data_IF_339005517581
#
_entry.id   IF_339005517581
#
_cell.length_a   1.000
_cell.length_b   1.000
_cell.length_c   1.000
_cell.angle_alpha   90.00
_cell.angle_beta   90.00
_cell.angle_gamma   90.00
#
_symmetry.space_group_name_H-M   'P 1'
#
loop_
_entity.id
_entity.type
_entity.pdbx_description
1 polymer ?
#
# COMPACT_ATOMS: atom_id res chain seq x y z
N UNK A 1 46.43 26.81 6.87
CA UNK A 1 44.84 27.89 6.36
C UNK A 1 45.50 28.91 7.76
N UNK A 2 44.50 30.10 6.82
CA UNK A 2 45.20 31.42 7.68
C UNK A 2 43.88 31.56 7.89
N UNK A 3 43.52 32.36 9.28
CA UNK A 3 42.65 33.06 10.60
C UNK A 3 41.24 33.23 9.56
N UNK A 4 41.43 33.82 8.49
CA UNK A 4 40.43 34.43 7.49
C UNK A 4 39.76 33.18 7.18
N UNK A 5 40.85 32.44 6.71
CA UNK A 5 40.08 30.63 6.40
C UNK A 5 39.92 30.27 7.14
N UNK A 6 39.86 30.21 8.29
CA UNK A 6 38.90 29.44 9.53
C UNK A 6 38.20 30.06 9.65
N UNK A 7 37.81 31.18 10.11
CA UNK A 7 36.82 31.70 10.24
C UNK A 7 35.61 31.68 9.23
N UNK A 8 36.05 31.37 8.02
CA UNK A 8 35.24 31.48 6.53
C UNK A 8 34.21 30.01 6.75
N UNK A 9 35.52 28.96 7.11
CA UNK A 9 35.26 28.12 7.19
C UNK A 9 34.03 27.47 8.57
N UNK A 10 34.42 28.27 9.61
CA UNK A 10 33.38 28.07 10.50
C UNK A 10 32.03 28.96 10.40
N UNK A 11 32.10 29.91 9.64
CA UNK A 11 31.13 30.68 9.23
C UNK A 11 30.20 29.50 8.33
N UNK A 12 30.78 29.13 7.48
CA UNK A 12 30.26 28.17 6.38
C UNK A 12 29.30 26.73 6.95
N UNK A 13 30.62 26.08 7.87
CA UNK A 13 29.73 25.33 8.94
C UNK A 13 28.46 25.83 9.70
N UNK A 14 28.29 26.52 10.28
CA UNK A 14 27.53 27.13 11.26
C UNK A 14 26.28 27.69 9.90
N UNK A 15 26.32 28.15 8.73
CA UNK A 15 25.44 28.20 7.91
C UNK A 15 24.57 26.97 7.50
N UNK A 16 25.57 25.94 6.91
CA UNK A 16 25.39 24.66 6.38
C UNK A 16 24.47 24.45 7.67
N UNK A 17 24.62 24.11 9.16
CA UNK A 17 23.86 23.66 10.20
C UNK A 17 22.67 24.71 10.59
N UNK A 18 22.55 26.09 10.04
CA UNK A 18 21.21 26.63 10.32
C UNK A 18 20.53 26.15 9.50
N UNK A 19 20.53 26.09 8.15
CA UNK A 19 20.07 25.57 6.93
C UNK A 19 19.71 24.33 7.23
N UNK A 20 20.45 23.65 7.58
CA UNK A 20 20.00 22.07 7.83
C UNK A 20 19.71 21.86 9.07
N UNK A 21 19.12 22.40 10.04
CA UNK A 21 18.33 22.18 11.06
C UNK A 21 16.39 23.15 10.74
N UNK A 22 16.68 24.06 9.95
CA UNK A 22 14.74 24.01 9.52
C UNK A 22 14.97 23.13 8.63
N UNK A 23 15.01 22.45 7.69
CA UNK A 23 15.11 21.39 6.73
C UNK A 23 14.56 20.54 7.62
N UNK A 24 15.81 20.06 8.62
CA UNK A 24 15.57 18.68 9.47
C UNK A 24 14.15 18.90 10.48
N UNK A 25 13.90 20.37 10.91
CA UNK A 25 12.27 20.33 11.60
C UNK A 25 11.13 19.80 10.49
N UNK A 26 11.26 20.86 9.53
CA UNK A 26 9.75 20.59 8.78
C UNK A 26 9.93 19.32 7.99
N UNK A 27 11.01 18.36 8.19
CA UNK A 27 11.01 16.53 7.71
C UNK A 27 9.89 16.01 9.10
N UNK A 28 10.68 16.42 9.83
CA UNK A 28 10.15 15.70 11.42
C UNK A 28 8.36 16.48 10.91
N UNK A 29 8.51 16.87 11.00
CA UNK A 29 6.60 17.28 11.34
C UNK A 29 5.80 16.95 10.32
N UNK A 30 6.41 17.02 9.04
CA UNK A 30 5.81 16.68 7.77
C UNK A 30 5.78 14.57 8.19
N UNK A 31 7.03 13.91 8.68
CA UNK A 31 6.77 12.29 9.06
C UNK A 31 5.82 12.61 10.19
N UNK A 32 5.95 13.49 10.92
CA UNK A 32 4.81 12.87 12.22
C UNK A 32 3.24 13.33 12.02
N UNK A 33 3.10 14.48 11.46
CA UNK A 33 1.83 14.58 10.69
C UNK A 33 1.13 13.60 9.55
N UNK A 34 2.23 12.67 8.86
CA UNK A 34 1.96 11.35 8.15
C UNK A 34 1.44 9.96 9.31
N UNK A 35 2.23 10.24 10.00
CA UNK A 35 2.13 9.15 11.04
C UNK A 35 0.88 9.03 11.64
N UNK A 36 0.35 10.41 12.45
CA UNK A 36 -0.20 10.91 12.60
C UNK A 36 -1.70 10.08 12.02
N UNK A 37 -1.75 10.42 11.01
CA UNK A 37 -3.04 10.57 9.33
C UNK A 37 -3.00 8.85 9.19
N UNK A 38 -2.11 8.21 9.12
CA UNK A 38 -1.75 7.09 9.11
C UNK A 38 -2.24 6.24 9.84
N UNK A 39 -2.02 6.76 11.23
CA UNK A 39 -2.43 6.12 12.49
C UNK A 39 -3.93 6.37 12.93
N UNK A 40 -4.52 7.49 13.24
CA UNK A 40 -6.13 7.91 12.57
C UNK A 40 -6.88 6.85 11.32
N UNK A 41 -6.53 7.14 10.34
CA UNK A 41 -7.00 6.23 9.29
C UNK A 41 -7.21 4.89 9.61
N UNK A 42 -5.84 4.04 9.69
CA UNK A 42 -6.00 2.65 10.09
C UNK A 42 -6.94 2.46 11.44
N UNK A 43 -6.69 3.28 12.62
CA UNK A 43 -7.85 2.85 13.30
C UNK A 43 -9.55 3.09 12.97
N UNK A 44 -9.48 4.09 12.48
CA UNK A 44 -10.86 4.69 12.14
C UNK A 44 -10.96 3.44 11.23
N UNK A 45 -10.39 2.63 10.57
CA UNK A 45 -11.20 1.89 9.62
C UNK A 45 -11.30 0.42 10.45
N UNK A 46 -10.78 -0.26 11.45
CA UNK A 46 -10.88 -0.66 11.94
C UNK A 46 -11.87 -0.63 13.03
N UNK A 47 -12.59 0.48 13.55
CA UNK A 47 -14.15 0.61 14.10
C UNK A 47 -14.92 0.37 13.26
N UNK A 48 -14.47 1.11 11.77
CA UNK A 48 -15.78 0.60 10.89
C UNK A 48 -16.05 -0.42 9.97
N UNK A 49 -14.77 -1.25 9.77
CA UNK A 49 -14.79 -2.77 9.88
C UNK A 49 -15.70 -3.45 10.70
N UNK A 50 -15.45 -3.22 12.24
CA UNK A 50 -15.89 -3.77 13.26
C UNK A 50 -17.67 -3.39 13.31
N UNK A 51 -17.71 -2.45 12.65
CA UNK A 51 -19.24 -1.83 12.87
C UNK A 51 -20.24 -2.42 11.45
N UNK A 52 -19.18 -2.20 11.04
CA UNK A 52 -19.93 -3.11 9.29
C UNK A 52 -20.41 -4.80 9.75
N UNK A 53 -19.16 -5.17 10.20
CA UNK A 53 -18.95 -6.73 10.44
C UNK A 53 -20.57 -7.22 11.62
N UNK A 54 -20.62 -5.92 12.66
CA UNK A 54 -21.48 -5.86 13.24
C UNK A 54 -23.06 -5.97 12.73
N UNK A 55 -23.13 -5.26 11.64
CA UNK A 55 -24.29 -4.96 10.43
C UNK A 55 -24.62 -6.15 10.57
N UNK A 56 -24.02 -6.93 9.50
CA UNK A 56 -23.99 -7.85 8.70
C UNK A 56 -24.51 -9.27 9.59
N UNK A 57 -24.17 -9.23 10.95
CA UNK A 57 -24.27 -10.07 12.17
C UNK A 57 -25.90 -9.87 12.32
N UNK A 58 -26.46 -8.38 12.98
CA UNK A 58 -27.33 -8.15 12.80
C UNK A 58 -28.48 -8.32 12.27
N UNK A 59 -28.15 -8.69 10.18
CA UNK A 59 -28.76 -8.71 9.02
C UNK A 59 -29.00 -10.27 8.75
N UNK A 60 -28.04 -11.09 9.83
CA UNK A 60 -28.16 -12.31 9.62
C UNK A 60 -27.30 -12.89 8.77
N UNK A 61 -26.43 -12.03 8.07
CA UNK A 61 -25.48 -12.59 7.14
C UNK A 61 -23.76 -13.38 7.97
N UNK A 62 -24.35 -13.94 8.91
CA UNK A 62 -23.31 -14.50 9.47
C UNK A 62 -22.25 -14.83 8.91
N UNK A 63 -21.63 -15.41 7.69
CA UNK A 63 -20.93 -15.90 7.39
C UNK A 63 -19.91 -14.51 6.86
N UNK A 64 -20.64 -13.36 6.04
CA UNK A 64 -20.03 -12.16 5.76
C UNK A 64 -19.59 -11.43 7.00
N UNK A 65 -19.65 -11.32 8.22
CA UNK A 65 -19.62 -11.20 9.72
C UNK A 65 -18.22 -11.63 9.80
N UNK A 66 -18.30 -13.02 9.81
CA UNK A 66 -17.29 -14.19 9.87
C UNK A 66 -15.87 -13.54 9.34
N UNK A 67 -16.23 -13.87 8.11
CA UNK A 67 -15.28 -13.66 7.27
C UNK A 67 -14.05 -12.27 7.35
N UNK A 68 -15.53 -10.74 7.49
CA UNK A 68 -14.80 -10.03 7.99
C UNK A 68 -13.59 -9.81 9.20
N UNK A 69 -14.45 -10.32 10.12
CA UNK A 69 -13.55 -10.48 11.51
C UNK A 69 -12.07 -11.25 11.34
N UNK A 70 -12.39 -12.57 10.31
CA UNK A 70 -11.27 -13.21 10.42
C UNK A 70 -10.17 -12.49 9.06
N UNK A 71 -10.71 -11.87 8.42
CA UNK A 71 -9.48 -10.74 7.91
C UNK A 71 -8.76 -10.12 8.40
N UNK A 72 -9.58 -9.46 9.49
CA UNK A 72 -8.87 -8.68 10.69
C UNK A 72 -7.88 -9.44 11.76
N UNK A 73 -8.22 -10.23 12.08
CA UNK A 73 -7.72 -11.22 12.89
C UNK A 73 -6.72 -12.14 12.54
N UNK A 74 -6.37 -12.07 11.16
CA UNK A 74 -5.51 -12.90 9.91
C UNK A 74 -4.44 -11.78 9.83
N UNK A 75 -4.70 -10.32 9.94
CA UNK A 75 -3.71 -9.30 9.38
C UNK A 75 -2.83 -9.38 10.81
N UNK A 76 -3.66 -9.47 11.84
CA UNK A 76 -3.21 -9.30 13.71
C UNK A 76 -2.05 -10.74 13.48
N UNK A 77 -2.62 -11.19 13.15
CA UNK A 77 -1.67 -12.79 13.36
C UNK A 77 0.03 -12.84 13.03
N UNK A 78 -0.65 -12.08 11.36
CA UNK A 78 0.49 -11.87 10.18
C UNK A 78 1.16 -10.75 10.45
N UNK A 79 0.97 -9.74 11.10
CA UNK A 79 1.70 -8.56 11.68
C UNK A 79 2.45 -9.14 12.84
N UNK A 80 1.80 -9.96 13.97
CA UNK A 80 2.81 -10.59 14.99
C UNK A 80 3.88 -11.68 14.75
N UNK A 81 3.24 -12.59 14.16
CA UNK A 81 4.19 -13.20 13.50
C UNK A 81 5.61 -12.76 12.70
N UNK A 82 5.30 -11.64 11.46
CA UNK A 82 6.55 -10.60 11.19
C UNK A 82 7.07 -10.10 12.53
N UNK A 83 6.24 -9.52 13.38
CA UNK A 83 7.20 -8.86 14.51
C UNK A 83 8.17 -10.34 15.26
N UNK A 84 7.77 -11.36 15.54
CA UNK A 84 8.04 -12.20 16.16
C UNK A 84 9.67 -12.54 15.44
N UNK A 85 9.80 -13.11 14.07
CA UNK A 85 10.76 -12.74 13.70
C UNK A 85 11.57 -11.60 13.28
N UNK A 86 11.17 -10.32 13.11
CA UNK A 86 12.06 -9.24 13.63
C UNK A 86 12.86 -9.56 14.33
N UNK A 87 11.91 -9.46 15.63
CA UNK A 87 12.89 -9.45 17.12
C UNK A 87 13.38 -10.85 17.02
N UNK A 88 13.56 -11.92 16.79
CA UNK A 88 14.16 -12.68 16.63
C UNK A 88 15.93 -13.01 17.16
N UNK A 89 16.14 -12.06 16.77
CA UNK A 89 17.79 -12.04 16.72
C UNK A 89 18.12 -11.05 17.88
N UNK A 90 17.42 -10.48 18.90
CA UNK A 90 17.60 -9.83 20.16
C UNK A 90 18.09 -10.98 20.88
N UNK A 91 18.84 -9.95 22.10
CA UNK A 91 19.14 -11.14 23.00
C UNK A 91 18.44 -11.26 24.16
N UNK A 92 17.50 -10.13 24.31
CA UNK A 92 16.52 -9.55 25.51
C UNK A 92 15.36 -10.48 24.77
N UNK A 93 15.01 -11.55 25.69
CA UNK A 93 13.57 -12.25 25.47
C UNK A 93 12.15 -11.40 25.65
N UNK A 94 12.24 -10.47 26.50
CA UNK A 94 11.22 -9.63 26.98
C UNK A 94 11.33 -8.47 25.99
N UNK A 95 11.78 -8.30 24.97
CA UNK A 95 12.02 -7.11 24.05
C UNK A 95 10.90 -7.65 23.03
N UNK A 96 11.71 -9.17 22.32
CA UNK A 96 10.82 -10.26 21.64
C UNK A 96 9.05 -10.45 22.17
N UNK A 97 9.08 -11.17 23.04
CA UNK A 97 7.54 -11.32 23.28
C UNK A 97 6.91 -9.98 23.77
N UNK A 98 7.51 -9.17 24.11
CA UNK A 98 6.51 -8.15 24.56
C UNK A 98 6.05 -7.22 23.26
N UNK A 99 7.10 -6.72 21.95
CA UNK A 99 6.87 -6.26 21.04
C UNK A 99 5.70 -6.98 20.10
N UNK A 100 6.03 -8.52 20.24
CA UNK A 100 4.94 -9.87 19.76
C UNK A 100 3.75 -9.73 19.91
N UNK A 101 3.74 -9.85 21.51
CA UNK A 101 2.32 -9.15 22.21
C UNK A 101 1.60 -8.07 21.98
N UNK A 102 2.67 -7.06 22.00
CA UNK A 102 1.66 -5.65 21.48
C UNK A 102 1.15 -5.47 19.78
N UNK A 103 2.23 -6.41 19.44
CA UNK A 103 1.80 -6.72 18.29
C UNK A 103 0.18 -7.79 17.89
N UNK A 104 -0.31 -8.30 18.75
CA UNK A 104 -1.26 -8.98 19.06
C UNK A 104 -2.34 -8.64 19.57
N UNK A 105 -1.79 -6.97 19.73
CA UNK A 105 -3.07 -6.01 20.64
C UNK A 105 -3.20 -5.54 19.40
N UNK A 106 -2.63 -5.18 18.21
CA UNK A 106 -2.95 -4.28 16.92
C UNK A 106 -1.98 -3.00 16.75
N UNK A 107 -1.46 -3.05 17.83
CA UNK A 107 -0.36 -1.84 18.08
C UNK A 107 0.86 -1.92 17.14
N UNK A 108 0.98 -2.69 17.10
CA UNK A 108 2.52 -2.82 16.03
C UNK A 108 2.97 -1.81 14.85
N UNK A 109 1.75 -1.23 14.27
CA UNK A 109 2.35 -0.10 13.48
C UNK A 109 2.21 1.53 13.81
N UNK A 110 1.80 1.29 15.26
CA UNK A 110 1.77 2.60 15.67
C UNK A 110 3.54 2.42 16.41
N UNK A 111 3.59 1.67 17.08
CA UNK A 111 4.90 1.24 17.53
C UNK A 111 6.14 1.31 16.80
N UNK A 112 5.96 0.68 15.18
CA UNK A 112 6.48 0.80 14.22
C UNK A 112 6.61 2.35 13.34
N UNK A 113 5.84 2.53 13.67
CA UNK A 113 5.31 4.89 13.42
C UNK A 113 6.43 4.89 14.29
N UNK A 114 5.85 5.62 15.74
CA UNK A 114 6.43 5.89 16.51
C UNK A 114 8.35 5.55 16.42
N UNK A 115 8.70 4.50 16.49
CA UNK A 115 10.25 4.14 16.19
C UNK A 115 11.10 4.75 14.89
N UNK A 116 9.96 4.39 13.85
CA UNK A 116 10.60 5.38 12.45
C UNK A 116 10.51 7.09 12.58
N UNK A 117 9.48 7.62 13.34
CA UNK A 117 9.59 8.69 14.29
C UNK A 117 10.52 9.06 14.43
N UNK A 118 11.04 8.91 15.71
CA UNK A 118 11.42 9.24 16.67
C UNK A 118 13.14 8.10 16.37
N UNK A 119 13.62 8.07 15.46
CA UNK A 119 14.44 7.20 14.54
C UNK A 119 15.81 6.60 15.98
N UNK A 120 14.88 5.81 16.58
CA UNK A 120 16.02 4.24 17.44
C UNK A 120 15.75 3.58 16.57
N UNK A 121 17.29 3.46 16.05
CA UNK A 121 18.07 2.29 15.64
C UNK A 121 18.17 1.27 16.50
N UNK A 122 17.30 0.34 16.74
CA UNK A 122 17.31 -0.80 17.25
C UNK A 122 18.29 -1.80 16.89
N UNK A 123 19.57 -1.66 17.11
CA UNK A 123 20.18 -3.19 17.27
C UNK A 123 20.03 -4.31 17.40
N UNK A 124 20.06 -4.93 16.07
CA UNK A 124 19.92 -6.52 16.48
C UNK A 124 18.32 -6.78 15.37
N UNK A 125 17.93 -5.79 14.79
CA UNK A 125 16.56 -6.11 13.85
C UNK A 125 17.11 -6.86 12.73
N UNK A 126 16.22 -7.44 12.20
CA UNK A 126 16.56 -8.56 10.78
C UNK A 126 16.05 -7.29 9.71
N UNK A 127 14.97 -6.67 9.87
CA UNK A 127 14.57 -5.62 8.75
C UNK A 127 14.86 -4.10 9.89
N UNK A 128 15.24 -3.01 8.90
CA UNK A 128 15.38 -1.52 9.76
C UNK A 128 14.52 -0.98 9.81
N UNK A 129 14.04 -0.49 10.56
CA UNK A 129 12.62 0.65 11.26
C UNK A 129 11.62 0.80 9.90
N UNK A 130 11.50 1.38 9.15
CA UNK A 130 11.09 1.92 7.61
C UNK A 130 10.52 0.45 6.93
N UNK A 131 11.37 -0.60 6.97
CA UNK A 131 11.37 -1.74 6.29
C UNK A 131 10.25 -2.42 6.55
N UNK A 132 10.45 -2.97 8.12
CA UNK A 132 9.12 -3.14 8.97
C UNK A 132 8.12 -2.85 9.48
N UNK A 133 8.25 -1.20 9.29
CA UNK A 133 6.96 -0.28 9.30
C UNK A 133 6.01 -0.77 7.72
N UNK A 134 6.92 -0.56 6.61
CA UNK A 134 6.53 -0.82 5.21
C UNK A 134 6.01 -2.35 5.08
N UNK A 135 5.89 -3.59 6.00
CA UNK A 135 5.51 -4.65 5.64
C UNK A 135 4.57 -4.58 6.14
N UNK A 136 4.45 -4.35 7.97
CA UNK A 136 3.35 -4.53 8.64
C UNK A 136 2.00 -3.72 7.78
N UNK A 137 2.52 -2.39 7.07
CA UNK A 137 1.27 -2.00 6.43
C UNK A 137 1.02 -2.58 4.69
N UNK A 138 2.31 -3.62 4.49
CA UNK A 138 1.64 -4.78 3.38
C UNK A 138 0.92 -5.59 3.61
N UNK A 139 1.28 -5.91 4.75
CA UNK A 139 0.32 -7.13 5.31
C UNK A 139 -1.04 -6.82 5.85
N UNK A 140 -1.21 -5.27 6.68
CA UNK A 140 -2.48 -4.83 6.74
C UNK A 140 -2.99 -4.63 5.45
N UNK A 141 -2.93 -4.24 4.13
CA UNK A 141 -3.62 -3.96 3.01
C UNK A 141 -3.89 -5.47 2.31
N UNK A 142 -3.08 -6.58 2.34
CA UNK A 142 -3.17 -7.46 1.82
C UNK A 142 -4.14 -8.75 1.87
N UNK A 143 -4.14 -8.71 3.77
CA UNK A 143 -4.76 -9.54 4.42
C UNK A 143 -6.40 -9.18 5.04
N UNK A 144 -6.35 -7.46 5.18
CA UNK A 144 -7.33 -6.84 6.08
C UNK A 144 -8.21 -5.86 4.73
N UNK A 145 -7.47 -5.09 4.30
CA UNK A 145 -7.94 -3.79 3.62
C UNK A 145 -8.41 -4.41 2.22
N UNK A 146 -7.87 -5.14 1.21
CA UNK A 146 -8.60 -5.55 -0.20
C UNK A 146 -9.22 -6.54 -0.09
N UNK A 147 -9.59 -7.81 0.94
CA UNK A 147 -10.31 -8.74 1.36
C UNK A 147 -11.48 -7.64 1.39
N UNK A 148 -11.61 -6.76 2.84
CA UNK A 148 -12.52 -6.47 3.32
C UNK A 148 -13.63 -5.45 1.99
N UNK A 149 -12.65 -4.40 1.80
CA UNK A 149 -13.12 -3.95 1.13
C UNK A 149 -14.09 -4.50 -0.24
N UNK A 150 -13.68 -5.37 -0.81
CA UNK A 150 -14.44 -6.34 -1.75
C UNK A 150 -15.33 -7.58 -1.09
N UNK A 151 -15.39 -7.81 0.12
CA UNK A 151 -16.45 -7.80 1.11
C UNK A 151 -17.30 -6.84 0.88
N UNK A 152 -17.21 -5.65 1.61
CA UNK A 152 -17.98 -4.80 1.82
C UNK A 152 -18.89 -3.97 0.63
N UNK A 153 -18.16 -3.63 -0.73
CA UNK A 153 -18.73 -3.42 -1.75
C UNK A 153 -19.55 -4.47 -2.35
N UNK A 154 -18.97 -5.89 -2.10
CA UNK A 154 -20.02 -6.78 -2.51
C UNK A 154 -21.29 -6.86 -1.88
N UNK A 155 -21.44 -6.62 -0.53
CA UNK A 155 -22.85 -6.30 0.69
C UNK A 155 -23.13 -5.24 -0.29
N UNK A 156 -22.81 -4.22 -0.43
CA UNK A 156 -23.49 -2.96 -1.28
C UNK A 156 -24.06 -2.98 -2.61
N UNK A 157 -23.66 -3.92 -3.27
CA UNK A 157 -24.05 -4.81 -4.42
C UNK A 157 -24.84 -5.56 -4.61
N UNK A 158 -25.12 -5.69 -3.28
CA UNK A 158 -26.71 -7.21 -2.81
C UNK A 158 -27.93 -6.33 -3.33
N UNK A 159 -27.54 -4.86 -2.75
CA UNK A 159 -29.10 -4.31 -2.63
C UNK A 159 -29.67 -3.74 -3.46
N UNK A 160 -30.89 -4.20 -3.75
CA UNK A 160 -32.02 -3.39 -4.48
C UNK A 160 -32.24 -2.36 -4.75
N UNK A 161 -32.17 -1.53 -3.78
CA UNK A 161 -32.57 0.01 -3.82
C UNK A 161 -31.88 0.77 -2.74
N UNK A 162 -31.22 1.70 -2.80
CA UNK A 162 -30.29 2.75 -2.44
C UNK A 162 -30.94 2.84 -1.31
N UNK A 163 -32.26 3.25 -0.83
CA UNK A 163 -32.75 2.97 0.47
C UNK A 163 -32.31 2.37 1.29
N UNK A 164 -32.05 0.72 1.30
CA UNK A 164 -31.51 -0.19 2.11
C UNK A 164 -29.92 -0.67 1.98
N UNK A 165 -29.36 0.89 1.99
CA UNK A 165 -28.07 0.58 2.13
C UNK A 165 -27.94 1.57 3.64
N UNK A 166 -27.19 0.91 4.67
CA UNK A 166 -26.84 1.42 5.57
C UNK A 166 -25.83 2.77 5.42
N UNK A 167 -26.27 3.88 5.99
CA UNK A 167 -24.70 4.81 6.00
C UNK A 167 -23.61 4.37 6.80
N UNK A 168 -23.32 3.03 7.46
CA UNK A 168 -22.40 2.82 8.07
C UNK A 168 -21.73 1.69 6.95
N UNK A 169 -22.38 1.20 6.09
CA UNK A 169 -21.79 -0.06 4.92
C UNK A 169 -20.71 1.37 4.21
N UNK A 170 -21.39 2.46 3.74
CA UNK A 170 -20.99 3.31 2.80
C UNK A 170 -19.64 4.05 3.53
N UNK A 171 -19.94 4.37 5.06
CA UNK A 171 -18.39 4.93 5.51
C UNK A 171 -17.58 3.72 5.87
N UNK A 172 -17.41 2.40 5.88
CA UNK A 172 -16.60 1.53 5.98
C UNK A 172 -15.89 1.41 4.32
N UNK A 173 -16.72 1.27 3.30
CA UNK A 173 -16.36 1.49 2.09
C UNK A 173 -14.87 2.16 2.05
N UNK A 174 -15.70 3.55 2.29
CA UNK A 174 -15.03 4.86 2.23
C UNK A 174 -13.52 5.03 2.94
N UNK A 175 -14.22 4.72 4.27
CA UNK A 175 -12.56 4.50 5.36
C UNK A 175 -11.45 3.33 4.46
N UNK A 176 -12.01 2.42 4.32
CA UNK A 176 -11.04 1.62 3.27
C UNK A 176 -10.26 1.58 2.10
N UNK A 177 -10.90 1.77 1.46
CA UNK A 177 -10.33 2.84 0.20
C UNK A 177 -9.39 4.11 0.34
N UNK A 178 -10.08 4.96 1.03
CA UNK A 178 -8.98 6.08 1.60
C UNK A 178 -7.98 5.97 2.66
N UNK A 179 -8.29 4.69 3.47
CA UNK A 179 -6.91 4.23 4.45
C UNK A 179 -5.71 3.39 3.66
N UNK A 180 -6.82 2.52 2.67
CA UNK A 180 -5.73 1.70 2.01
C UNK A 180 -4.41 2.95 0.90
N UNK A 181 -5.15 3.62 0.48
CA UNK A 181 -4.62 4.35 -0.80
C UNK A 181 -3.53 5.00 0.33
N UNK A 182 -4.01 5.89 1.64
CA UNK A 182 -2.90 7.18 2.21
C UNK A 182 -2.06 6.34 2.74
N UNK A 183 -2.42 5.00 3.34
CA UNK A 183 -0.85 4.10 3.57
C UNK A 183 -0.13 3.81 2.07
N UNK A 184 -0.46 3.31 1.49
CA UNK A 184 0.52 3.50 -0.19
C UNK A 184 0.89 4.64 -0.54
N UNK A 185 0.23 5.66 -0.63
CA UNK A 185 0.64 6.59 -0.99
C UNK A 185 1.94 7.25 0.08
N UNK A 186 1.44 6.84 1.43
CA UNK A 186 2.37 7.62 2.25
C UNK A 186 3.85 6.71 2.61
N UNK A 187 3.40 5.11 2.51
CA UNK A 187 4.37 3.99 2.22
C UNK A 187 5.70 4.09 1.74
N UNK A 188 5.69 5.01 1.36
CA UNK A 188 7.02 5.42 0.45
C UNK A 188 7.94 7.02 1.69
N UNK A 189 7.46 6.62 2.79
CA UNK A 189 7.82 8.30 4.08
C UNK A 189 9.34 7.72 4.15
N UNK A 190 10.37 6.68 3.89
CA UNK A 190 11.38 6.48 4.51
C UNK A 190 12.55 7.06 3.47
N UNK A 191 11.45 6.68 2.21
CA UNK A 191 12.42 7.36 0.79
C UNK A 191 12.45 8.52 1.10
N UNK A 192 11.60 9.55 1.52
CA UNK A 192 11.24 10.74 1.14
C UNK A 192 12.42 11.66 2.72
N UNK A 193 12.30 10.97 3.67
CA UNK A 193 13.20 11.27 4.66
C UNK A 193 14.72 11.18 4.34
N UNK A 194 15.08 10.06 3.67
CA UNK A 194 16.41 9.62 2.47
C UNK A 194 16.78 10.92 2.07
N UNK A 195 16.21 11.22 1.08
CA UNK A 195 16.38 12.89 0.12
C UNK A 195 16.07 13.86 1.28
N UNK A 196 15.80 14.17 2.29
CA UNK A 196 15.69 15.51 2.96
C UNK A 196 17.45 15.51 3.49
N UNK A 197 17.70 14.13 4.07
CA UNK A 197 19.31 14.34 4.60
C UNK A 197 20.22 13.79 3.46
N UNK A 198 19.93 13.99 2.53
CA UNK A 198 21.14 14.31 0.90
C UNK A 198 21.72 13.11 0.65
N UNK A 199 21.27 11.60 1.12
CA UNK A 199 22.17 10.68 0.59
C UNK A 199 21.99 11.07 -0.32
N UNK A 200 23.12 10.21 -1.51
CA UNK A 200 22.57 9.98 -2.61
C UNK A 200 21.18 9.38 -3.65
N UNK A 201 20.74 10.11 -4.44
CA UNK A 201 19.67 10.43 -4.96
C UNK A 201 20.15 8.77 -5.98
N UNK A 202 19.45 7.47 -5.17
CA UNK A 202 19.08 6.70 -6.17
C UNK A 202 18.25 7.17 -7.71
N UNK A 203 18.65 6.87 -8.37
CA UNK A 203 18.09 7.09 -9.77
C UNK A 203 16.63 6.88 -10.15
N UNK A 204 16.46 5.91 -9.27
CA UNK A 204 14.64 5.55 -9.35
C UNK A 204 14.41 6.34 -8.64
N UNK A 205 14.22 7.30 -7.70
CA UNK A 205 13.78 8.16 -7.09
C UNK A 205 13.69 9.41 -7.70
N UNK A 206 14.33 9.42 -8.85
CA UNK A 206 14.17 10.85 -9.85
C UNK A 206 12.92 12.05 -9.61
N UNK A 207 11.85 11.24 -9.65
CA UNK A 207 10.53 11.80 -9.72
C UNK A 207 10.03 12.27 -8.29
N UNK A 208 10.43 12.93 -7.06
CA UNK A 208 9.99 13.74 -6.66
C UNK A 208 10.36 14.97 -6.97
N UNK A 209 9.27 15.61 -6.69
CA UNK A 209 9.11 17.05 -6.69
C UNK A 209 10.48 18.24 -6.28
N UNK A 210 10.96 19.16 -6.49
CA UNK A 210 11.89 19.82 -6.24
C UNK A 210 11.13 20.95 -6.11
N UNK A 211 9.76 21.21 -6.64
CA UNK A 211 9.19 22.51 -6.69
C UNK A 211 8.95 22.85 -5.34
N UNK A 212 9.57 23.21 -4.32
CA UNK A 212 8.86 23.50 -2.58
C UNK A 212 8.18 22.34 -2.56
N UNK A 213 7.45 22.89 -1.20
CA UNK A 213 6.60 22.23 -0.55
C UNK A 213 5.48 22.18 -1.05
N UNK A 214 4.72 23.06 -1.97
CA UNK A 214 3.44 22.66 -2.66
C UNK A 214 3.61 21.41 -3.55
N UNK A 215 4.44 21.76 -4.38
CA UNK A 215 4.59 20.88 -5.46
C UNK A 215 4.75 19.22 -5.15
N UNK A 216 5.51 19.50 -3.56
CA UNK A 216 5.26 17.94 -2.90
C UNK A 216 4.36 17.86 -2.44
N UNK A 217 3.20 18.56 -2.28
CA UNK A 217 2.10 18.28 -1.43
C UNK A 217 0.98 17.63 -2.58
N UNK A 218 0.94 18.84 -3.90
CA UNK A 218 0.36 18.35 -5.31
C UNK A 218 0.43 17.19 -5.85
N UNK A 219 2.01 16.85 -6.35
CA UNK A 219 2.89 15.24 -6.43
C UNK A 219 1.70 14.09 -4.96
N UNK A 220 1.98 14.48 -3.93
CA UNK A 220 1.20 13.45 -3.21
C UNK A 220 -0.16 13.07 -3.07
N UNK A 221 -0.83 14.06 -3.13
CA UNK A 221 -2.26 14.10 -3.54
C UNK A 221 -2.63 13.75 -4.81
N UNK A 222 -1.93 14.17 -6.13
CA UNK A 222 -1.96 13.03 -7.20
C UNK A 222 -1.81 11.61 -7.02
N UNK A 223 -0.83 11.35 -6.58
CA UNK A 223 -0.14 9.50 -6.34
C UNK A 223 -1.51 9.09 -5.39
N UNK A 224 -2.28 10.06 -4.41
CA UNK A 224 -3.43 9.29 -3.27
C UNK A 224 -4.60 9.44 -4.15
N UNK A 225 -4.63 10.38 -5.26
CA UNK A 225 -6.31 10.32 -5.89
C UNK A 225 -5.72 9.29 -6.90
N UNK A 226 -4.73 8.98 -7.92
CA UNK A 226 -4.36 7.91 -8.43
C UNK A 226 -4.67 6.40 -7.39
N UNK A 227 -4.06 6.23 -6.49
CA UNK A 227 -4.09 5.17 -5.43
C UNK A 227 -5.61 4.62 -5.43
N UNK A 228 -6.36 5.72 -4.38
CA UNK A 228 -7.49 5.67 -4.44
C UNK A 228 -8.63 5.16 -5.54
N UNK A 229 -8.61 5.77 -6.51
CA UNK A 229 -9.69 5.16 -7.37
C UNK A 229 -8.99 4.16 -8.27
N UNK A 230 -8.05 4.02 -8.20
CA UNK A 230 -7.42 2.51 -8.89
C UNK A 230 -7.54 1.57 -7.74
N UNK A 231 -7.61 1.59 -6.50
CA UNK A 231 -8.23 0.83 -5.55
C UNK A 231 -10.08 0.50 -5.64
N UNK A 232 -10.13 1.29 -5.58
CA UNK A 232 -11.82 1.20 -5.86
C UNK A 232 -12.02 0.41 -7.36
N UNK A 233 -11.58 0.75 -8.22
CA UNK A 233 -11.68 -0.01 -9.58
C UNK A 233 -11.79 -1.37 -9.09
N UNK A 234 -10.81 -1.82 -8.47
CA UNK A 234 -9.82 -3.37 -8.12
C UNK A 234 -10.96 -3.92 -7.31
N UNK A 235 -11.35 -3.59 -6.34
CA UNK A 235 -12.27 -3.54 -5.51
C UNK A 235 -13.74 -4.35 -6.12
N UNK A 236 -13.93 -3.10 -6.92
CA UNK A 236 -15.59 -2.43 -7.43
C UNK A 236 -15.76 -4.16 -8.45
N UNK A 237 -14.21 -3.77 -9.26
CA UNK A 237 -14.05 -5.06 -10.69
C UNK A 237 -14.33 -6.30 -9.98
N UNK A 238 -13.37 -6.61 -8.43
CA UNK A 238 -13.60 -8.05 -7.78
C UNK A 238 -14.83 -8.24 -7.56
N UNK A 239 -15.64 -7.27 -6.97
CA UNK A 239 -16.47 -7.27 -6.19
C UNK A 239 -17.95 -8.20 -6.79
N UNK A 240 -17.68 -7.18 -8.16
CA UNK A 240 -18.71 -7.78 -9.01
C UNK A 240 -18.70 -9.24 -9.58
N UNK A 241 -17.05 -9.58 -9.82
CA UNK A 241 -16.87 -10.71 -10.58
C UNK A 241 -16.61 -11.80 -9.44
N UNK A 242 -16.78 -11.76 -7.97
CA UNK A 242 -17.34 -12.72 -7.17
C UNK A 242 -18.44 -12.96 -7.06
N UNK A 243 -19.13 -12.07 -7.13
CA UNK A 243 -20.62 -12.06 -7.21
C UNK A 243 -21.21 -13.07 -8.61
N UNK A 244 -20.57 -12.46 -9.69
CA UNK A 244 -20.77 -13.53 -10.86
C UNK A 244 -20.92 -14.75 -11.36
N UNK A 245 -18.97 -15.28 -10.50
CA UNK A 245 -18.50 -16.28 -10.85
C UNK A 245 -18.09 -16.98 -9.76
N UNK A 246 -18.45 -16.29 -8.36
CA UNK A 246 -18.47 -17.23 -6.97
C UNK A 246 -17.00 -16.48 -6.70
N UNK A 247 -16.52 -16.89 -5.34
CA UNK A 247 -15.55 -15.98 -4.26
C UNK A 247 -13.72 -16.78 -5.23
N UNK A 248 -13.69 -18.00 -5.27
CA UNK A 248 -12.45 -18.86 -5.57
C UNK A 248 -12.39 -18.68 -6.97
N UNK A 249 -12.83 -17.29 -8.14
CA UNK A 249 -12.60 -17.61 -9.29
C UNK A 249 -11.24 -16.33 -9.73
N UNK A 250 -11.87 -15.43 -8.74
CA UNK A 250 -10.75 -14.22 -8.85
C UNK A 250 -9.73 -14.52 -8.50
N UNK A 251 -9.40 -15.16 -7.05
CA UNK A 251 -8.22 -15.81 -6.33
C UNK A 251 -7.28 -16.44 -7.73
N UNK A 252 -7.93 -17.63 -8.17
CA UNK A 252 -7.78 -18.57 -8.78
C UNK A 252 -7.18 -17.44 -10.55
N UNK A 253 -7.98 -16.38 -10.77
CA UNK A 253 -7.23 -16.10 -11.71
C UNK A 253 -6.13 -14.92 -11.70
N UNK A 254 -5.93 -14.22 -10.35
CA UNK A 254 -5.51 -13.29 -10.07
C UNK A 254 -4.14 -14.16 -9.63
N UNK A 255 -3.96 -15.04 -8.73
CA UNK A 255 -2.78 -15.40 -8.11
C UNK A 255 -2.54 -16.91 -8.63
N UNK A 256 -3.53 -17.89 -9.42
CA UNK A 256 -3.17 -18.73 -10.09
C UNK A 256 -2.73 -18.56 -11.41
N UNK A 257 -3.41 -17.95 -12.31
CA UNK A 257 -2.99 -17.37 -13.71
C UNK A 257 -2.16 -16.28 -13.97
N UNK A 258 -2.37 -15.19 -13.17
CA UNK A 258 -1.90 -14.09 -13.70
C UNK A 258 -0.67 -13.66 -13.21
N UNK A 259 -0.26 -14.45 -11.64
CA UNK A 259 1.01 -14.07 -11.02
C UNK A 259 1.67 -15.10 -11.33
N UNK A 260 1.56 -16.58 -12.11
CA UNK A 260 2.09 -17.62 -12.66
C UNK A 260 2.99 -16.88 -14.02
N UNK A 261 2.16 -16.05 -14.50
CA UNK A 261 2.42 -15.64 -16.23
C UNK A 261 3.72 -14.50 -15.64
N UNK A 262 3.46 -13.75 -13.73
CA UNK A 262 4.71 -12.55 -14.13
C UNK A 262 5.74 -13.73 -14.00
N UNK A 263 5.50 -14.52 -12.38
CA UNK A 263 6.69 -15.34 -12.47
C UNK A 263 7.27 -16.41 -13.54
N UNK A 264 6.60 -16.63 -14.81
CA UNK A 264 7.37 -17.20 -15.78
C UNK A 264 7.93 -16.56 -16.75
N UNK A 265 7.42 -14.84 -17.25
CA UNK A 265 8.29 -13.69 -17.19
C UNK A 265 9.33 -13.47 -16.56
N UNK A 266 8.98 -13.58 -15.17
CA UNK A 266 10.81 -12.69 -14.38
C UNK A 266 11.84 -13.88 -14.84
N UNK A 267 11.27 -15.39 -14.55
CA UNK A 267 12.14 -16.57 -14.45
C UNK A 267 12.66 -16.61 -16.17
N UNK A 268 12.48 -16.21 -17.46
CA UNK A 268 12.62 -16.08 -18.68
C UNK A 268 13.79 -15.21 -18.46
N UNK A 269 13.86 -14.05 -17.84
CA UNK A 269 14.73 -12.63 -17.46
C UNK A 269 15.53 -13.12 -16.61
N UNK A 270 15.79 -14.39 -15.90
CA UNK A 270 16.40 -14.38 -14.75
C UNK A 270 16.50 -13.93 -13.84
N UNK A 271 15.65 -12.81 -13.32
CA UNK A 271 15.42 -11.98 -12.12
C UNK A 271 14.59 -12.55 -11.04
N UNK A 272 13.82 -13.72 -11.54
CA UNK A 272 13.15 -14.28 -10.37
C UNK A 272 13.03 -14.51 -9.07
N UNK A 273 14.70 -14.54 -8.67
CA UNK A 273 15.51 -14.33 -7.43
C UNK A 273 16.15 -13.33 -7.27
N UNK A 274 15.93 -12.00 -7.73
CA UNK A 274 17.00 -10.81 -7.81
C UNK A 274 16.99 -10.64 -6.18
N UNK A 275 16.10 -10.40 -5.76
CA UNK A 275 15.98 -10.52 -3.95
C UNK A 275 16.41 -11.11 -3.48
N UNK A 276 16.93 -12.68 -3.87
CA UNK A 276 17.64 -13.91 -3.03
C UNK A 276 18.92 -13.42 -2.93
N UNK A 277 19.80 -12.70 -3.78
CA UNK A 277 20.98 -12.34 -3.67
C UNK A 277 21.61 -11.53 -2.55
N UNK A 278 20.89 -10.83 -1.96
CA UNK A 278 20.92 -9.92 -1.18
C UNK A 278 20.41 -10.86 0.55
N UNK A 279 20.10 -12.13 0.57
CA UNK A 279 19.43 -13.13 1.68
C UNK A 279 20.75 -14.14 2.24
N UNK A 280 20.09 -14.09 3.44
CA UNK A 280 21.40 -15.07 3.99
C UNK A 280 21.15 -16.96 3.32
N UNK A 281 22.64 -17.34 3.43
CA UNK A 281 22.98 -18.89 2.81
C UNK A 281 21.60 -19.90 3.28
N UNK A 282 20.49 -19.78 3.89
CA UNK A 282 19.71 -21.26 3.60
C UNK A 282 18.43 -21.13 2.27
N UNK A 283 18.27 -22.34 2.22
CA UNK A 283 17.57 -22.36 0.75
C UNK A 283 15.71 -21.93 1.33
N UNK A 284 15.72 -22.13 2.46
CA UNK A 284 14.33 -21.35 2.73
C UNK A 284 14.54 -19.78 2.74
N UNK A 285 15.33 -19.20 3.19
CA UNK A 285 15.60 -17.65 2.77
C UNK A 285 15.94 -17.36 1.37
N UNK A 286 16.61 -18.36 0.41
CA UNK A 286 16.73 -17.90 -0.65
C UNK A 286 15.58 -18.04 -1.67
N UNK A 287 14.54 -19.10 -1.55
CA UNK A 287 13.57 -19.36 -2.30
C UNK A 287 12.15 -19.04 -2.00
N UNK A 288 11.67 -19.85 -0.65
CA UNK A 288 10.59 -18.96 -0.27
C UNK A 288 9.99 -17.70 0.10
N UNK A 289 11.15 -17.15 1.22
CA UNK A 289 10.69 -15.57 1.66
C UNK A 289 10.64 -14.84 0.67
N UNK A 290 11.99 -15.20 -0.82
CA UNK A 290 11.74 -14.19 -1.89
C UNK A 290 10.35 -14.51 -2.59
N UNK A 291 9.93 -15.32 -3.26
CA UNK A 291 8.70 -15.77 -3.26
C UNK A 291 7.46 -15.15 -2.45
N UNK A 292 6.99 -15.40 -1.71
CA UNK A 292 6.10 -15.05 -0.55
C UNK A 292 6.10 -13.38 -0.85
N UNK A 293 7.48 -12.48 -0.55
CA UNK A 293 7.76 -11.13 -0.39
C UNK A 293 7.06 -11.17 -1.81
N UNK A 294 7.42 -11.57 -2.84
CA UNK A 294 7.06 -11.09 -4.67
C UNK A 294 5.52 -11.66 -4.44
N UNK A 295 4.58 -12.69 -4.09
CA UNK A 295 3.53 -12.53 -4.10
C UNK A 295 2.76 -11.29 -3.53
N UNK A 296 3.65 -11.33 -2.55
CA UNK A 296 2.81 -9.72 -1.93
C UNK A 296 2.93 -8.96 -2.28
N UNK A 297 4.40 -8.83 -2.76
CA UNK A 297 4.31 -7.00 -3.94
C UNK A 297 3.00 -7.14 -5.40
N UNK A 298 3.12 -8.44 -5.45
CA UNK A 298 2.38 -8.55 -7.24
C UNK A 298 0.71 -8.16 -6.78
N UNK A 299 0.04 -8.79 -5.48
CA UNK A 299 -0.91 -8.42 -4.89
C UNK A 299 -1.42 -7.56 -4.76
N UNK A 300 -0.12 -6.78 -3.71
CA UNK A 300 -0.55 -5.29 -3.66
C UNK A 300 -0.50 -4.39 -4.92
N UNK A 301 0.60 -4.48 -5.37
CA UNK A 301 0.22 -3.82 -7.15
C UNK A 301 -0.77 -3.77 -7.86
N UNK A 302 -1.79 -4.63 -7.54
CA UNK A 302 -2.45 -5.03 -8.47
C UNK A 302 -3.68 -4.56 -7.64
N UNK A 303 -3.94 -4.30 -6.64
CA UNK A 303 -4.90 -3.64 -5.95
C UNK A 303 -4.66 -1.44 -5.89
N UNK A 304 -3.61 -1.45 -5.10
CA UNK A 304 -3.14 -0.64 -4.80
C UNK A 304 -1.24 -0.35 -5.67
N UNK A 305 -1.12 0.65 -6.25
CA UNK A 305 0.55 0.89 -7.08
C UNK A 305 1.04 1.22 -5.75
N UNK A 306 2.37 0.70 -5.86
CA UNK A 306 3.60 1.13 -4.69
C UNK A 306 4.69 1.23 -5.25
N UNK A 307 5.01 2.50 -5.85
CA UNK A 307 6.34 3.24 -6.39
C UNK A 307 7.29 2.49 -6.36
N UNK A 308 7.60 1.67 -4.79
CA UNK A 308 8.90 1.31 -4.22
C UNK A 308 9.01 0.26 -5.13
N UNK A 309 7.88 -0.96 -5.71
CA UNK A 309 7.91 -1.89 -6.54
C UNK A 309 8.35 -1.89 -7.78
N UNK A 310 8.95 -0.35 -7.85
CA UNK A 310 9.38 -0.12 -9.66
C UNK A 310 10.86 -0.67 -9.29
N UNK A 311 11.56 -0.64 -8.17
CA UNK A 311 13.21 -0.89 -7.68
C UNK A 311 13.28 -2.21 -8.11
N UNK A 312 14.55 -2.85 -9.27
CA UNK A 312 15.16 -3.95 -9.75
C UNK A 312 14.94 -4.81 -9.23
N UNK A 313 15.23 -4.77 -7.30
CA UNK A 313 15.12 -6.02 -6.64
C UNK A 313 14.02 -6.72 -5.92
N UNK A 314 12.67 -5.51 -6.42
CA UNK A 314 11.31 -5.98 -6.14
C UNK A 314 10.79 -6.69 -6.98
N UNK A 315 9.63 -5.76 -7.93
CA UNK A 315 8.83 -6.00 -9.27
C UNK A 315 9.73 -5.50 -10.59
N UNK A 316 10.66 -4.55 -10.07
CA UNK A 316 10.96 -3.69 -11.48
C UNK A 316 10.08 -2.89 -11.88
N UNK A 317 10.26 -1.61 -12.73
CA UNK A 317 9.53 -1.01 -13.40
C UNK A 317 8.51 -1.60 -14.37
N UNK A 318 9.20 -1.78 -15.34
CA UNK A 318 8.59 -3.05 -16.63
C UNK A 318 7.46 -3.86 -15.87
N UNK A 319 7.55 -4.60 -14.94
CA UNK A 319 6.80 -5.46 -14.12
C UNK A 319 5.49 -4.11 -13.66
N UNK A 320 5.91 -3.30 -12.53
CA UNK A 320 5.15 -2.53 -12.56
C UNK A 320 4.03 -1.99 -13.10
N UNK A 321 4.14 -1.34 -14.21
CA UNK A 321 4.10 -0.30 -15.06
C UNK A 321 2.82 -1.38 -16.00
N UNK A 322 3.42 -2.61 -16.28
CA UNK A 322 3.03 -3.91 -17.13
C UNK A 322 1.97 -4.25 -15.98
N UNK A 323 1.91 -4.15 -14.74
CA UNK A 323 0.84 -4.33 -14.37
C UNK A 323 -0.57 -3.68 -13.59
N UNK A 324 0.13 -2.57 -13.42
CA UNK A 324 -1.16 -1.29 -13.33
C UNK A 324 -1.70 -1.13 -14.53
N UNK A 325 -1.18 -0.96 -16.25
CA UNK A 325 -1.80 -1.00 -17.69
C UNK A 325 -2.74 -2.61 -17.78
N UNK A 326 -2.33 -3.42 -17.21
CA UNK A 326 -2.78 -4.97 -17.49
C UNK A 326 -3.96 -4.98 -16.11
N UNK A 327 -3.78 -4.21 -15.46
CA UNK A 327 -4.84 -4.43 -14.25
C UNK A 327 -6.15 -3.48 -14.77
N UNK A 328 -5.57 -2.12 -14.86
CA UNK A 328 -6.95 -1.71 -16.07
C UNK A 328 -7.80 -1.85 -17.00
N UNK A 329 -6.75 -2.48 -17.79
CA UNK A 329 -7.70 -3.06 -18.81
C UNK A 329 -8.86 -4.40 -18.34
N UNK A 330 -7.95 -5.49 -17.37
CA UNK A 330 -8.47 -6.59 -16.75
C UNK A 330 -9.85 -5.94 -16.05
N UNK A 331 -9.67 -4.50 -15.21
CA UNK A 331 -10.88 -4.75 -14.03
C UNK A 331 -11.79 -4.38 -14.90
N UNK A 332 -11.45 -3.49 -16.57
CA UNK A 332 -12.81 -2.74 -17.32
C UNK A 332 -13.67 -4.09 -17.98
N UNK A 333 -12.85 -5.10 -18.42
CA UNK A 333 -13.11 -6.41 -19.05
C UNK A 333 -13.97 -7.35 -17.90
N UNK A 334 -13.31 -7.46 -16.29
CA UNK A 334 -13.90 -7.94 -15.81
C UNK A 334 -15.35 -7.67 -15.22
N UNK A 335 -15.34 -5.87 -15.46
CA UNK A 335 -16.72 -5.44 -15.46
C UNK A 335 -17.67 -5.61 -15.85
N UNK A 336 -16.77 -5.69 -17.28
CA UNK A 336 -17.90 -5.87 -18.84
C UNK A 336 -18.59 -7.39 -18.81
N UNK A 337 -17.99 -8.33 -18.27
CA UNK A 337 -18.49 -9.85 -18.58
C UNK A 337 -19.37 -10.19 -17.21
N UNK A 338 -18.60 -9.48 -16.22
CA UNK A 338 -19.53 -9.73 -15.02
C UNK A 338 -20.49 -9.20 -14.67
N UNK A 339 -21.21 -7.97 -15.16
CA UNK A 339 -22.30 -7.48 -15.50
C UNK A 339 -23.18 -8.05 -16.45
N UNK A 340 -22.34 -8.63 -17.58
CA UNK A 340 -23.37 -9.27 -18.60
C UNK A 340 -23.89 -10.62 -17.87
N UNK A 341 -23.01 -11.82 -17.32
CA UNK A 341 -23.46 -12.57 -16.37
C UNK A 341 -24.25 -12.54 -15.24
N UNK A 342 -24.61 -11.71 -14.39
CA UNK A 342 -25.64 -10.75 -13.41
C UNK A 342 -26.68 -10.62 -14.35
N UNK A 343 -27.17 -9.79 -15.23
CA UNK A 343 -27.90 -9.57 -16.01
C UNK A 343 -28.33 -10.53 -16.50
N UNK A 344 -27.90 -11.76 -16.67
CA UNK A 344 -28.58 -13.38 -17.45
C UNK A 344 -28.99 -13.89 -16.16
N UNK A 345 -28.72 -13.56 -14.82
CA UNK A 345 -29.11 -13.96 -13.61
C UNK A 345 -30.56 -13.32 -12.94
N UNK A 346 -30.69 -12.06 -13.37
CA UNK A 346 -31.85 -11.60 -13.41
C UNK A 346 -31.37 -10.80 -12.07
N UNK A 347 -30.13 -10.29 -11.93
CA UNK A 347 -30.32 -9.14 -10.86
C UNK A 347 -29.91 -7.97 -11.97
N UNK A 348 -31.06 -7.37 -11.80
CA UNK A 348 -31.34 -5.98 -12.04
C UNK A 348 -31.11 -5.19 -11.21
N UNK A 349 -29.87 -3.82 -11.34
CA UNK A 349 -29.75 -3.10 -11.04
C UNK A 349 -29.16 -2.36 -11.89
N UNK A 350 -29.44 -0.69 -11.95
CA UNK A 350 -28.95 0.49 -13.48
C UNK A 350 -28.07 0.18 -13.41
N UNK A 351 -27.56 -1.03 -14.29
CA UNK A 351 -26.15 -0.77 -15.22
C UNK A 351 -25.82 0.09 -15.01
N UNK A 352 -26.41 1.41 -15.81
CA UNK A 352 -26.07 2.60 -16.10
C UNK A 352 -25.02 3.52 -14.61
N UNK A 353 -25.67 2.96 -13.18
CA UNK A 353 -25.45 3.83 -12.23
C UNK A 353 -23.53 2.95 -11.82
N UNK A 354 -23.40 1.69 -11.89
CA UNK A 354 -22.95 0.86 -12.01
C UNK A 354 -21.46 1.64 -12.82
N UNK A 355 -22.05 1.48 -13.91
CA UNK A 355 -20.70 1.75 -15.17
C UNK A 355 -20.54 3.82 -15.06
N UNK A 356 -21.26 4.36 -14.58
CA UNK A 356 -21.32 5.85 -14.43
C UNK A 356 -19.99 5.70 -13.13
N UNK A 357 -20.12 5.01 -11.83
CA UNK A 357 -19.36 5.28 -10.66
C UNK A 357 -17.96 4.37 -11.52
N UNK A 358 -17.58 3.01 -12.26
CA UNK A 358 -17.00 2.76 -12.60
C UNK A 358 -15.61 4.03 -13.20
N UNK A 359 -16.81 4.51 -14.59
CA UNK A 359 -16.31 5.60 -15.25
C UNK A 359 -15.69 6.81 -14.76
N UNK A 360 -16.28 7.19 -13.70
CA UNK A 360 -16.22 8.36 -13.00
C UNK A 360 -14.65 8.11 -12.46
N UNK A 361 -14.23 6.74 -11.65
CA UNK A 361 -13.24 6.33 -10.76
C UNK A 361 -12.09 6.55 -11.87
N UNK A 362 -12.01 6.09 -13.03
CA UNK A 362 -11.29 5.69 -14.28
C UNK A 362 -10.55 7.16 -14.39
N UNK A 363 -11.71 8.40 -14.53
CA UNK A 363 -11.73 9.67 -15.05
C UNK A 363 -10.68 10.24 -14.28
N UNK A 364 -11.15 9.99 -12.46
CA UNK A 364 -10.54 10.45 -11.99
C UNK A 364 -8.93 9.74 -11.35
N UNK A 365 -8.95 8.66 -11.49
CA UNK A 365 -7.16 7.98 -11.64
C UNK A 365 -6.47 8.70 -12.57
N UNK A 366 -6.79 8.73 -13.58
CA UNK A 366 -6.16 9.59 -15.06
C UNK A 366 -6.01 11.03 -14.95
N UNK A 367 -6.98 11.85 -13.79
CA UNK A 367 -6.50 12.91 -13.19
C UNK A 367 -5.20 12.82 -12.37
N UNK A 368 -5.33 12.05 -11.35
CA UNK A 368 -4.07 11.76 -10.15
C UNK A 368 -3.42 12.07 -10.93
N UNK A 369 -2.95 10.92 -12.14
CA UNK A 369 -1.95 10.82 -12.63
C UNK A 369 -0.92 11.89 -13.48
N UNK A 370 -1.94 13.03 -14.05
CA UNK A 370 -2.10 13.88 -14.58
C UNK A 370 -1.32 14.99 -13.87
N UNK A 371 -1.31 15.03 -12.42
CA UNK A 371 -1.56 16.11 -11.30
C UNK A 371 -0.12 15.22 -10.94
N UNK A 372 0.22 13.94 -10.35
CA UNK A 372 1.13 13.47 -10.11
C UNK A 372 2.77 14.12 -10.87
N UNK A 373 2.25 13.33 -12.48
CA UNK A 373 3.77 13.56 -13.22
C UNK A 373 3.68 15.00 -13.51
N UNK A 374 3.02 16.07 -13.62
CA UNK A 374 2.99 17.53 -13.73
C UNK A 374 3.60 18.03 -12.64
N UNK A 375 3.81 17.35 -11.26
CA UNK A 375 4.82 17.89 -10.39
C UNK A 375 6.05 17.25 -9.68
N UNK A 376 6.35 16.09 -10.65
CA UNK A 376 7.36 15.57 -10.97
C UNK A 376 8.62 16.58 -11.21
N UNK A 377 9.61 15.85 -10.79
CA UNK A 377 10.98 16.91 -11.26
C UNK A 377 11.37 16.51 -12.61
N UNK A 378 11.15 18.12 -13.50
CA UNK A 378 11.42 18.13 -14.69
C UNK A 378 12.61 16.99 -15.49
N UNK A 379 13.74 16.94 -14.58
CA UNK A 379 15.01 16.24 -14.84
C UNK A 379 14.46 14.65 -14.86
N UNK A 380 13.57 14.27 -14.08
CA UNK A 380 13.43 12.92 -14.30
C UNK A 380 13.10 12.35 -15.45
N UNK A 381 14.04 11.70 -15.77
CA UNK A 381 13.80 10.60 -17.25
C UNK A 381 12.13 10.10 -17.07
N UNK A 382 11.44 10.54 -17.32
CA UNK A 382 9.93 9.87 -17.39
C UNK A 382 10.06 8.34 -18.26
N UNK A 383 11.20 8.35 -18.93
CA UNK A 383 10.71 6.96 -19.77
C UNK A 383 11.68 6.02 -18.42
N UNK A 384 12.21 6.38 -17.65
CA UNK A 384 12.50 5.19 -16.91
C UNK A 384 11.72 5.10 -15.69
N UNK A 385 10.51 5.49 -15.70
CA UNK A 385 8.98 5.06 -14.78
C UNK A 385 8.76 3.75 -15.72
N UNK A 386 9.18 3.47 -17.40
CA UNK A 386 8.49 2.77 -18.06
C UNK A 386 9.32 1.66 -19.21
N UNK A 387 10.56 1.82 -18.71
CA UNK A 387 11.76 0.87 -18.60
C UNK A 387 12.65 0.70 -17.25
#
# INVERSE_FOLDING_TARGET
>A
MTEEQKEGFKLFLINVAIRNRSAKKMAWVTVAWKLDMTLSLGYFDVLTDLLVAKSYYDAGDLSTAYATVGFAVLAIALQAVATFFNYGKKSKKRDRYGRTFLALLGLAPLMEGVSVWTDKVDEGLMLTGPQIYASMKSLEIAFESIPESIIQIGGLLKHKDYSDIKMIQIIGVISSIVAGAFIMTDGNPGFITSKYLKTPTNPYYGWISKKGMMGKKRQMFGMFLFNACYFSQFDFAMSLFTQAFGSGTPLFLLLGVEFCAVCAYMGWKGELFGFSMISQTSAFNNYIVPFIVWALYYMLVCAVPMLIAAHPTELGPEVLVSTIVWRLLTNGGNVYVALGELVKKGHYLSLETRMTGYGVSLGLAAVGLVIFFKNCDPTFDRSLFWR
#
